data_IF_672491584568
#
_entry.id   IF_672491584568
#
_cell.length_a   1.000
_cell.length_b   1.000
_cell.length_c   1.000
_cell.angle_alpha   90.00
_cell.angle_beta   90.00
_cell.angle_gamma   90.00
#
_symmetry.space_group_name_H-M   'P 1'
#
loop_
_entity.id
_entity.type
_entity.pdbx_description
1 polymer ?
#
# COMPACT_ATOMS: atom_id res chain seq x y z
N UNK A 1 -27.68 14.27 15.68
CA UNK A 1 -28.00 13.28 14.52
C UNK A 1 -26.36 12.68 14.75
N UNK A 2 -26.04 12.06 16.04
CA UNK A 2 -23.89 11.47 15.33
C UNK A 2 -23.92 10.18 15.91
N UNK A 3 -24.35 9.27 15.30
CA UNK A 3 -24.26 7.81 15.00
C UNK A 3 -23.80 7.75 14.07
N UNK A 4 -23.18 8.48 12.40
CA UNK A 4 -22.61 8.36 11.67
C UNK A 4 -21.45 8.08 11.26
N UNK A 5 -20.69 9.02 12.34
CA UNK A 5 -19.42 9.05 12.13
C UNK A 5 -18.47 8.08 13.06
N UNK A 6 -19.46 7.29 14.18
CA UNK A 6 -18.50 6.34 15.19
C UNK A 6 -18.64 4.45 14.30
N UNK A 7 -19.67 4.75 13.24
CA UNK A 7 -19.72 3.45 12.52
C UNK A 7 -18.45 3.39 11.63
N UNK A 8 -18.12 4.54 10.64
CA UNK A 8 -17.11 4.60 9.56
C UNK A 8 -15.96 4.50 10.18
N UNK A 9 -15.50 4.62 11.63
CA UNK A 9 -14.27 4.32 12.56
C UNK A 9 -14.35 3.22 12.62
N UNK A 10 -15.20 2.10 13.03
CA UNK A 10 -14.91 0.79 13.13
C UNK A 10 -15.19 0.41 11.72
N UNK A 11 -15.28 0.25 10.84
CA UNK A 11 -15.20 -0.09 9.50
C UNK A 11 -13.41 -0.49 9.07
N UNK A 12 -12.82 0.28 9.43
CA UNK A 12 -11.44 0.48 9.13
C UNK A 12 -10.30 -0.36 10.09
N UNK A 13 -11.06 -0.72 11.39
CA UNK A 13 -10.34 -1.66 11.97
C UNK A 13 -10.48 -3.25 11.98
N UNK A 14 -11.77 -2.58 11.05
CA UNK A 14 -11.98 -4.68 10.26
C UNK A 14 -11.21 -4.70 8.94
N UNK A 15 -10.73 -3.84 8.39
CA UNK A 15 -9.96 -3.99 7.04
C UNK A 15 -8.51 -5.37 7.32
N UNK A 16 -8.77 -6.22 6.73
CA UNK A 16 -7.28 -7.42 6.99
C UNK A 16 -6.47 -6.49 6.61
N UNK A 17 -6.40 -5.63 6.14
CA UNK A 17 -5.11 -4.81 5.41
C UNK A 17 -4.44 -4.11 6.37
N UNK A 18 -5.67 -3.43 7.39
CA UNK A 18 -4.29 -2.61 8.53
C UNK A 18 -4.00 -3.47 9.99
N UNK A 19 -4.03 -4.67 9.93
CA UNK A 19 -3.55 -5.45 10.55
C UNK A 19 -1.83 -6.01 10.26
N UNK A 20 -1.96 -5.80 8.58
CA UNK A 20 -0.50 -6.15 8.31
C UNK A 20 0.24 -4.86 7.82
N UNK A 21 -0.41 -3.85 7.77
CA UNK A 21 0.09 -2.40 7.58
C UNK A 21 0.68 -2.23 9.38
N UNK A 22 -0.11 -2.97 10.28
CA UNK A 22 0.41 -2.62 11.92
C UNK A 22 1.94 -3.31 11.88
N UNK A 23 2.03 -4.33 10.97
CA UNK A 23 2.92 -5.53 11.26
C UNK A 23 4.63 -4.42 10.67
N UNK A 24 4.30 -3.97 9.32
CA UNK A 24 4.90 -3.59 8.39
C UNK A 24 5.54 -2.00 9.42
N UNK A 25 4.63 -1.28 9.54
CA UNK A 25 5.01 -0.13 10.70
C UNK A 25 5.94 -0.70 12.07
N UNK A 26 5.65 -1.58 12.33
CA UNK A 26 6.82 -2.04 13.71
C UNK A 26 7.84 -2.20 13.17
N UNK A 27 7.75 -3.18 11.72
CA UNK A 27 8.96 -3.85 10.76
C UNK A 27 9.63 -2.45 10.63
N UNK A 28 9.19 -1.78 10.07
CA UNK A 28 10.01 -0.32 9.47
C UNK A 28 10.77 0.65 10.90
N UNK A 29 10.65 0.45 11.54
CA UNK A 29 11.21 0.82 12.94
C UNK A 29 12.74 0.24 13.42
N UNK A 30 12.50 -1.40 12.53
CA UNK A 30 13.82 -2.25 13.32
C UNK A 30 15.04 -1.40 12.53
N UNK A 31 16.06 -1.54 13.55
CA UNK A 31 17.59 -1.04 13.21
C UNK A 31 18.01 -1.66 11.88
N UNK A 32 17.67 -2.64 11.12
CA UNK A 32 17.19 -3.00 9.76
C UNK A 32 15.96 -3.10 9.60
N UNK A 33 15.24 -2.33 8.37
CA UNK A 33 13.96 -1.85 8.44
C UNK A 33 13.24 -3.83 7.98
N UNK A 34 12.20 -3.97 9.10
CA UNK A 34 11.25 -5.67 8.43
C UNK A 34 12.32 -6.94 8.13
N UNK A 35 13.80 -6.69 9.15
CA UNK A 35 14.66 -8.01 9.09
C UNK A 35 13.77 -8.98 9.38
N UNK A 36 12.92 -8.92 10.85
CA UNK A 36 12.60 -10.00 11.50
C UNK A 36 11.12 -10.35 10.82
N UNK A 37 10.35 -9.42 10.13
CA UNK A 37 9.49 -10.30 8.92
C UNK A 37 10.13 -10.76 7.98
N UNK A 38 10.65 -10.61 7.44
CA UNK A 38 11.56 -11.13 6.11
C UNK A 38 12.07 -12.40 6.91
N UNK A 39 12.67 -12.72 7.63
CA UNK A 39 13.33 -13.61 8.52
C UNK A 39 11.95 -14.65 8.50
N UNK A 40 10.59 -14.72 8.90
CA UNK A 40 9.89 -14.92 8.62
C UNK A 40 8.48 -15.26 7.72
N UNK A 41 9.32 -15.38 6.72
CA UNK A 41 8.44 -15.15 5.13
C UNK A 41 6.87 -14.50 5.18
N UNK A 42 6.77 -13.85 5.75
CA UNK A 42 5.72 -12.37 6.06
C UNK A 42 5.82 -11.65 4.49
N UNK A 43 4.80 -12.08 3.87
CA UNK A 43 3.87 -11.76 2.93
C UNK A 43 2.80 -11.06 3.00
N UNK A 44 2.73 -9.22 3.14
CA UNK A 44 1.43 -8.44 3.63
C UNK A 44 0.68 -8.48 2.54
N UNK A 45 -1.07 -8.65 2.98
CA UNK A 45 -1.87 -9.06 2.11
C UNK A 45 -2.54 -7.60 1.63
N UNK A 46 -1.83 -6.85 0.77
CA UNK A 46 -2.03 -5.54 0.04
C UNK A 46 -2.87 -5.90 -1.27
N UNK A 47 -2.32 -6.85 -1.75
CA UNK A 47 -2.62 -7.21 -3.27
C UNK A 47 -2.68 -8.94 -3.15
N UNK A 48 -3.64 -9.38 -4.07
CA UNK A 48 -4.30 -10.65 -4.67
C UNK A 48 -3.61 -11.43 -3.78
N UNK A 49 -2.05 -11.68 -4.55
CA UNK A 49 -0.74 -12.62 -3.87
C UNK A 49 -0.40 -12.08 -3.13
N UNK A 50 -0.35 -11.20 -2.80
CA UNK A 50 0.36 -10.22 -1.73
C UNK A 50 1.57 -9.80 -1.89
N UNK A 51 2.66 -9.12 -0.94
CA UNK A 51 3.69 -8.34 -1.16
C UNK A 51 5.21 -9.27 -0.93
N UNK A 52 6.22 -9.39 -1.42
CA UNK A 52 7.30 -9.61 -1.18
C UNK A 52 8.38 -9.16 -0.95
N UNK A 53 9.69 -9.80 0.11
CA UNK A 53 10.60 -8.68 -0.05
C UNK A 53 11.57 -8.12 -1.17
N UNK A 54 11.60 -7.28 -1.29
CA UNK A 54 12.40 -6.83 -2.50
C UNK A 54 13.36 -4.62 -2.39
N UNK A 55 14.61 -5.17 -2.52
CA UNK A 55 15.27 -3.80 -2.08
C UNK A 55 15.33 -3.78 -0.26
N UNK A 56 15.39 -2.67 0.28
CA UNK A 56 14.85 -2.32 1.33
C UNK A 56 13.46 -2.45 1.55
N UNK A 57 12.52 -3.34 1.22
CA UNK A 57 11.44 -3.13 1.76
C UNK A 57 10.31 -3.98 1.51
N UNK A 58 9.11 -4.03 0.74
CA UNK A 58 8.33 -4.74 0.31
C UNK A 58 8.06 -4.43 -1.12
N UNK A 59 7.33 -5.18 -2.38
CA UNK A 59 6.78 -5.10 -3.29
C UNK A 59 5.93 -5.46 -3.95
N UNK A 60 4.57 -5.37 -4.37
CA UNK A 60 3.50 -6.27 -4.90
C UNK A 60 3.10 -5.53 -6.15
N UNK A 61 2.75 -6.36 -6.61
CA UNK A 61 2.20 -6.15 -8.30
C UNK A 61 1.07 -6.94 -8.53
N UNK A 62 0.03 -6.53 -9.61
CA UNK A 62 -1.25 -7.05 -9.74
C UNK A 62 -1.74 -6.67 -10.82
N UNK A 63 -1.95 -7.44 -11.82
CA UNK A 63 -2.91 -7.05 -13.30
C UNK A 63 -4.31 -6.96 -13.07
N UNK A 64 -4.75 -5.69 -12.94
CA UNK A 64 -6.33 -5.22 -12.66
C UNK A 64 -7.12 -5.16 -14.08
N UNK A 65 -8.10 -6.20 -14.50
CA UNK A 65 -9.00 -6.06 -15.57
C UNK A 65 -10.38 -5.13 -14.31
N UNK A 66 -11.20 -4.66 -15.65
CA UNK A 66 -11.59 -3.67 -14.54
C UNK A 66 -12.83 -3.71 -14.09
N UNK A 67 -13.42 -2.96 -12.39
CA UNK A 67 -12.64 -1.97 -12.02
C UNK A 67 -12.86 -2.00 -10.27
N UNK A 68 -12.38 -3.28 -9.84
CA UNK A 68 -12.51 -3.29 -8.21
C UNK A 68 -11.49 -2.72 -7.38
N UNK A 69 -10.30 -2.64 -8.11
CA UNK A 69 -8.63 -2.44 -7.92
C UNK A 69 -8.08 -1.57 -8.49
N UNK A 70 -7.90 0.21 -7.91
CA UNK A 70 -7.58 1.17 -8.21
C UNK A 70 -6.23 1.77 -7.44
N UNK A 71 -5.60 2.35 -8.01
CA UNK A 71 -4.01 3.31 -7.43
C UNK A 71 -5.08 3.94 -6.39
N UNK A 72 -5.65 4.83 -6.62
CA UNK A 72 -7.10 5.59 -5.33
C UNK A 72 -8.01 4.67 -4.28
N UNK A 73 -8.26 3.52 -4.34
CA UNK A 73 -8.79 3.35 -3.99
C UNK A 73 -8.18 2.29 -2.90
N UNK A 74 -6.89 1.81 -3.29
CA UNK A 74 -5.86 1.28 -2.61
C UNK A 74 -5.07 2.16 -1.60
N UNK A 75 -4.50 3.49 -2.06
CA UNK A 75 -4.06 4.51 -1.11
C UNK A 75 -4.79 4.95 -0.03
N UNK A 76 -6.18 4.91 -0.26
CA UNK A 76 -7.66 5.26 0.58
C UNK A 76 -7.22 4.45 1.76
N UNK A 77 -7.17 3.32 1.07
CA UNK A 77 -7.21 2.31 2.65
C UNK A 77 -6.03 1.94 3.26
N UNK A 78 -4.84 2.42 2.19
CA UNK A 78 -3.62 2.46 3.78
C UNK A 78 -3.69 3.34 4.03
N UNK A 79 -4.28 4.71 3.67
CA UNK A 79 -4.01 5.93 4.54
C UNK A 79 -5.14 5.61 5.76
N UNK A 80 -6.29 5.29 5.70
CA UNK A 80 -7.27 4.84 6.95
C UNK A 80 -6.41 4.11 7.66
N UNK A 81 -5.11 3.55 7.58
CA UNK A 81 -4.96 2.34 8.62
C UNK A 81 -3.37 3.07 9.02
N UNK A 82 -3.37 3.90 8.87
CA UNK A 82 -2.30 5.18 9.16
C UNK A 82 -2.46 6.40 9.90
N UNK A 83 -2.41 6.27 11.35
CA UNK A 83 -3.10 7.66 12.21
C UNK A 83 -2.81 8.61 11.74
N UNK A 84 -1.37 9.56 11.13
CA UNK A 84 -0.50 10.05 10.62
C UNK A 84 -0.75 10.53 9.14
N UNK A 85 -1.26 9.65 8.70
CA UNK A 85 -1.02 9.59 6.69
C UNK A 85 -1.55 10.70 6.38
N UNK A 86 -0.34 10.67 4.93
CA UNK A 86 -0.26 12.19 3.89
C UNK A 86 -0.47 11.16 2.39
N UNK A 87 -1.31 11.81 1.88
CA UNK A 87 -1.31 11.39 0.71
C UNK A 87 -0.95 12.64 -0.66
N UNK A 88 -0.11 12.27 -1.27
CA UNK A 88 0.76 13.07 -2.57
C UNK A 88 0.55 12.24 -3.77
N UNK A 89 -0.23 12.89 -4.91
CA UNK A 89 0.12 12.86 -5.81
C UNK A 89 1.27 13.34 -6.79
N UNK A 90 2.02 12.48 -7.35
CA UNK A 90 3.50 13.13 -8.19
C UNK A 90 3.36 12.39 -9.52
N UNK A 91 3.17 13.50 -10.65
CA UNK A 91 3.10 13.39 -11.89
C UNK A 91 4.64 12.82 -13.13
N UNK A 92 5.37 11.57 -13.19
CA UNK A 92 6.45 11.51 -13.50
C UNK A 92 6.52 11.85 -14.65
N UNK A 93 7.80 12.65 -15.65
CA UNK A 93 7.76 13.00 -16.89
C UNK A 93 7.48 11.30 -17.80
N UNK A 94 6.49 11.69 -18.23
CA UNK A 94 6.12 10.62 -19.26
C UNK A 94 4.65 9.97 -19.03
N UNK A 95 4.01 10.76 -18.62
CA UNK A 95 2.34 10.77 -18.04
C UNK A 95 1.80 9.86 -16.86
N UNK A 96 3.23 8.84 -16.27
CA UNK A 96 2.75 7.71 -15.35
C UNK A 96 2.56 8.69 -13.86
N UNK A 97 1.07 8.55 -13.09
CA UNK A 97 0.93 8.84 -11.75
C UNK A 97 1.15 8.17 -11.27
N UNK A 98 1.60 8.74 -9.76
CA UNK A 98 1.93 8.08 -8.59
C UNK A 98 1.25 8.49 -7.50
N UNK A 99 0.90 7.43 -6.63
CA UNK A 99 0.25 8.20 -5.39
C UNK A 99 1.60 7.60 -4.26
N UNK A 100 1.77 8.62 -3.40
CA UNK A 100 2.67 8.10 -2.16
C UNK A 100 2.07 8.22 -1.15
N UNK A 101 1.61 7.26 -0.27
CA UNK A 101 0.93 7.40 1.37
C UNK A 101 2.39 7.32 1.76
N UNK A 102 2.73 8.34 2.83
CA UNK A 102 3.63 8.09 4.02
C UNK A 102 2.74 8.64 5.23
N UNK A 103 3.10 7.85 6.28
CA UNK A 103 2.66 7.86 7.66
C UNK A 103 3.37 6.78 8.75
N UNK A 104 3.61 7.27 9.89
CA UNK A 104 3.73 6.32 10.60
C UNK A 104 5.43 5.60 10.58
N UNK A 105 6.56 6.22 9.55
CA UNK A 105 7.87 6.12 9.62
C UNK A 105 7.71 4.76 8.25
N UNK A 106 6.36 5.13 7.26
CA UNK A 106 6.23 4.31 6.41
C UNK A 106 5.99 4.86 5.17
N UNK A 107 6.82 4.89 3.59
CA UNK A 107 6.28 4.90 2.61
C UNK A 107 5.72 4.17 1.13
N UNK A 108 4.50 4.28 1.44
CA UNK A 108 4.02 3.48 -0.19
C UNK A 108 3.72 4.17 -1.10
N UNK A 109 4.90 3.79 -2.55
CA UNK A 109 4.80 4.26 -4.08
C UNK A 109 3.70 3.50 -4.57
N UNK A 110 2.65 3.90 -4.98
CA UNK A 110 1.64 3.30 -5.27
C UNK A 110 1.69 4.00 -7.25
N UNK A 111 1.78 2.80 -8.38
CA UNK A 111 1.80 3.36 -9.38
C UNK A 111 1.11 2.39 -10.19
N UNK A 112 0.26 2.91 -11.11
CA UNK A 112 -0.77 2.65 -12.21
C UNK A 112 -0.06 2.76 -13.40
N UNK A 113 -0.38 1.18 -14.26
CA UNK A 113 0.46 1.58 -15.41
C UNK A 113 0.15 0.64 -16.69
N UNK A 114 -0.15 0.83 -17.96
CA UNK A 114 -0.85 -0.01 -19.10
C UNK A 114 0.36 -1.23 -19.61
N UNK A 115 0.10 -2.44 -19.28
CA UNK A 115 0.60 -3.76 -19.67
C UNK A 115 0.76 -3.34 -21.20
N UNK A 116 2.23 -3.27 -21.62
CA UNK A 116 2.45 -3.61 -23.23
C UNK A 116 2.13 -5.02 -23.85
N UNK A 117 2.35 -5.83 -22.93
CA UNK A 117 2.45 -7.38 -23.17
C UNK A 117 0.67 -8.01 -23.05
N UNK A 118 -0.34 -7.32 -23.13
CA UNK A 118 -1.40 -7.45 -23.02
C UNK A 118 -2.04 -5.82 -23.22
N UNK A 119 -2.29 -5.50 -24.93
CA UNK A 119 -2.92 -4.47 -25.51
C UNK A 119 -3.82 -3.66 -23.97
N UNK A 120 -4.49 -3.90 -23.66
CA UNK A 120 -6.00 -3.34 -22.44
C UNK A 120 -5.38 -4.08 -20.60
N UNK A 121 -4.67 -4.49 -20.59
CA UNK A 121 -4.38 -4.48 -18.85
C UNK A 121 -3.59 -3.89 -18.33
N UNK A 122 -4.73 -3.01 -17.24
CA UNK A 122 -3.84 -2.16 -16.49
C UNK A 122 -2.43 -2.61 -15.33
N UNK A 123 -1.90 -2.39 -14.97
CA UNK A 123 -1.11 -3.03 -13.64
C UNK A 123 -0.53 -2.09 -12.89
N UNK A 124 -1.67 -2.82 -11.23
CA UNK A 124 -1.09 -1.94 -10.15
C UNK A 124 0.14 -2.10 -9.23
N UNK A 125 0.99 -1.54 -8.91
CA UNK A 125 2.47 -1.55 -8.39
C UNK A 125 2.66 -0.87 -7.21
N UNK A 126 3.11 -1.95 -6.15
CA UNK A 126 3.32 -0.86 -5.02
C UNK A 126 4.55 -1.32 -4.16
N UNK A 127 5.39 0.16 -3.87
CA UNK A 127 6.36 -0.59 -2.99
C UNK A 127 6.14 -0.12 -1.58
N UNK A 128 6.96 -0.47 -0.92
CA UNK A 128 6.91 -0.64 0.68
C UNK A 128 8.19 -0.06 1.31
N UNK A 129 8.39 0.87 1.62
CA UNK A 129 9.43 1.33 2.46
C UNK A 129 9.22 1.97 3.51
N UNK A 130 10.45 1.84 4.85
CA UNK A 130 10.90 2.70 5.77
C UNK A 130 11.01 3.79 5.00
N UNK A 131 10.39 5.29 5.81
CA UNK A 131 10.34 6.71 5.43
C UNK A 131 11.97 6.92 6.58
N UNK A 132 13.02 6.92 5.96
CA UNK A 132 14.08 7.35 6.98
C UNK A 132 14.59 8.89 6.30
#
# INVERSE_FOLDING_TARGET
>A
MHFAAVLLALTSLADPLCGDIAKLVEGGREPIPFQTLRDADFKPGLLQFGCFPGGVGYFCQQGISPPEVTREAISGRIAACLPDAKIAVENKRRGVSQTVVTGSGLEFVLEESQSEVAKAQRVLRIQITADR
#
